data_IF_271760913649
#
_entry.id   IF_271760913649
#
_cell.length_a   1.000
_cell.length_b   1.000
_cell.length_c   1.000
_cell.angle_alpha   90.00
_cell.angle_beta   90.00
_cell.angle_gamma   90.00
#
_symmetry.space_group_name_H-M   'P 1'
#
loop_
_entity.id
_entity.type
_entity.pdbx_description
1 polymer ?
#
# COMPACT_ATOMS: atom_id res chain seq x y z
N UNK A 1 -14.46 2.78 -1.48
CA UNK A 1 -15.29 4.18 -0.35
C UNK A 1 -14.42 4.37 0.89
N UNK A 2 -13.48 3.64 1.11
CA UNK A 2 -12.60 3.58 2.76
C UNK A 2 -11.62 4.77 2.27
N UNK A 3 -10.89 5.22 1.33
CA UNK A 3 -10.11 6.15 1.09
C UNK A 3 -10.88 7.86 0.57
N UNK A 4 -11.65 7.29 0.00
CA UNK A 4 -12.99 8.75 0.08
C UNK A 4 -13.29 9.32 1.17
N UNK A 5 -14.15 8.35 2.18
CA UNK A 5 -14.03 8.71 3.71
C UNK A 5 -12.97 9.25 4.28
N UNK A 6 -11.61 8.67 4.28
CA UNK A 6 -10.45 9.19 4.69
C UNK A 6 -10.04 10.80 4.48
N UNK A 7 -10.22 10.74 2.89
CA UNK A 7 -10.22 11.72 2.61
C UNK A 7 -11.06 13.07 2.81
N UNK A 8 -12.54 12.62 2.56
CA UNK A 8 -13.53 13.37 2.57
C UNK A 8 -13.64 14.21 4.55
N UNK A 9 -13.39 13.05 5.20
CA UNK A 9 -13.44 13.34 7.08
C UNK A 9 -14.61 12.72 7.44
N UNK A 10 -14.81 12.15 8.42
CA UNK A 10 -15.84 11.11 9.25
C UNK A 10 -17.49 11.91 8.93
N UNK A 11 -16.83 13.48 10.07
CA UNK A 11 -18.46 13.81 9.68
C UNK A 11 -18.66 14.73 8.33
N UNK A 12 -17.71 14.84 7.65
CA UNK A 12 -18.37 15.60 6.79
C UNK A 12 -18.78 14.46 5.53
N UNK A 13 -18.16 13.04 5.90
CA UNK A 13 -18.71 12.16 4.57
C UNK A 13 -20.57 11.86 5.37
N UNK A 14 -19.81 11.81 6.81
CA UNK A 14 -21.61 11.26 7.40
C UNK A 14 -22.59 12.29 7.04
N UNK A 15 -22.56 13.35 6.88
CA UNK A 15 -23.34 14.81 6.63
C UNK A 15 -23.67 14.95 4.98
N UNK A 16 -22.43 13.98 4.09
CA UNK A 16 -22.43 14.49 2.64
C UNK A 16 -23.73 13.17 2.66
N UNK A 17 -23.32 11.97 2.89
CA UNK A 17 -24.92 11.19 2.59
C UNK A 17 -25.75 11.09 3.21
N UNK A 18 -26.35 11.68 4.40
CA UNK A 18 -27.58 12.36 4.92
C UNK A 18 -28.14 13.13 3.86
N UNK A 19 -27.12 14.14 3.22
CA UNK A 19 -27.90 14.75 2.10
C UNK A 19 -28.41 14.38 1.11
N UNK A 20 -27.74 13.48 0.71
CA UNK A 20 -27.39 12.47 -0.55
C UNK A 20 -29.08 12.03 -0.52
N UNK A 21 -28.92 10.84 0.60
CA UNK A 21 -30.26 10.50 0.90
C UNK A 21 -31.30 10.71 1.15
N UNK A 22 -31.09 12.18 1.65
CA UNK A 22 -32.79 13.32 1.85
C UNK A 22 -32.66 13.67 0.66
N UNK A 23 -31.98 14.01 -0.21
CA UNK A 23 -32.30 14.78 -1.84
C UNK A 23 -32.62 14.09 -2.60
N UNK A 24 -31.92 12.46 -2.83
CA UNK A 24 -32.55 11.64 -3.69
C UNK A 24 -33.56 10.59 -3.43
N UNK A 25 -34.10 10.81 -1.82
CA UNK A 25 -35.06 9.67 -1.74
C UNK A 25 -36.33 9.24 -2.74
N UNK A 26 -36.65 7.98 -2.45
CA UNK A 26 -37.16 7.25 -4.21
C UNK A 26 -37.04 7.85 -5.31
N UNK A 27 -35.86 8.54 -5.66
CA UNK A 27 -35.57 8.63 -7.02
C UNK A 27 -33.83 7.81 -7.65
N UNK A 28 -33.51 7.56 -8.80
CA UNK A 28 -32.07 7.47 -9.31
C UNK A 28 -31.04 8.25 -9.08
N UNK A 29 -29.99 7.82 -9.13
CA UNK A 29 -29.17 8.54 -8.70
C UNK A 29 -27.61 7.99 -9.99
N UNK A 30 -27.01 9.25 -10.32
CA UNK A 30 -25.74 9.05 -11.14
C UNK A 30 -24.82 9.43 -9.84
N UNK A 31 -23.14 8.83 -10.27
CA UNK A 31 -21.97 9.23 -9.75
C UNK A 31 -21.99 10.57 -9.14
N UNK A 32 -21.95 11.25 -9.88
CA UNK A 32 -21.32 13.03 -9.73
C UNK A 32 -22.94 13.19 -8.60
N UNK A 33 -24.16 12.67 -8.75
CA UNK A 33 -24.70 13.51 -7.86
C UNK A 33 -24.24 12.94 -6.05
N UNK A 34 -23.65 12.18 -5.52
CA UNK A 34 -22.95 11.57 -4.59
C UNK A 34 -21.69 12.62 -4.55
N UNK A 35 -20.67 12.69 -5.56
CA UNK A 35 -19.76 13.62 -5.84
C UNK A 35 -20.14 14.94 -5.04
N UNK A 36 -21.30 15.61 -5.60
CA UNK A 36 -21.80 16.97 -5.49
C UNK A 36 -22.16 16.87 -4.20
N UNK A 37 -22.95 16.35 -3.47
CA UNK A 37 -23.43 15.88 -2.18
C UNK A 37 -22.13 16.14 -1.04
N UNK A 38 -21.01 15.19 -1.25
CA UNK A 38 -19.80 15.47 -0.89
C UNK A 38 -19.33 16.35 -0.31
N UNK A 39 -18.83 17.12 -2.07
CA UNK A 39 -18.19 18.14 -2.47
C UNK A 39 -18.46 19.54 -1.54
N UNK A 40 -20.34 19.54 -1.27
CA UNK A 40 -20.61 20.28 -0.55
C UNK A 40 -20.25 19.99 1.41
N UNK A 41 -20.20 19.16 1.40
CA UNK A 41 -20.26 18.91 3.06
C UNK A 41 -18.32 19.41 3.60
N UNK A 42 -17.77 19.08 2.41
CA UNK A 42 -16.48 18.84 2.83
C UNK A 42 -15.36 20.13 2.54
N UNK A 43 -16.32 20.87 1.32
CA UNK A 43 -15.66 22.22 0.64
C UNK A 43 -14.23 21.04 -0.25
N UNK A 44 -14.08 20.12 -0.54
CA UNK A 44 -13.06 19.11 -1.49
C UNK A 44 -13.98 19.68 -2.80
N UNK A 45 -12.80 19.27 -3.62
CA UNK A 45 -13.74 18.72 -5.19
C UNK A 45 -13.37 16.93 -5.45
N UNK A 46 -14.77 16.66 -4.78
CA UNK A 46 -14.69 15.32 -5.01
C UNK A 46 -14.72 14.79 -5.90
N UNK A 47 -15.23 15.24 -7.13
CA UNK A 47 -15.46 14.75 -8.46
C UNK A 47 -14.11 14.50 -8.57
N UNK A 48 -12.96 15.84 -8.77
CA UNK A 48 -12.13 15.80 -9.83
C UNK A 48 -10.67 14.30 -8.64
N UNK A 49 -11.34 14.32 -7.47
CA UNK A 49 -9.99 13.22 -6.67
C UNK A 49 -10.98 11.91 -7.29
N UNK A 50 -12.27 11.50 -7.27
CA UNK A 50 -13.08 10.41 -7.22
C UNK A 50 -13.18 9.77 -9.38
N UNK A 51 -13.50 10.24 -9.82
CA UNK A 51 -12.93 10.62 -11.20
C UNK A 51 -12.33 9.82 -12.30
N UNK A 52 -10.74 9.68 -11.69
CA UNK A 52 -9.77 9.22 -11.91
C UNK A 52 -9.83 7.85 -11.36
N UNK A 53 -10.40 7.27 -10.07
CA UNK A 53 -10.13 6.37 -9.61
C UNK A 53 -10.87 5.47 -10.32
N UNK A 54 -12.47 5.58 -10.79
CA UNK A 54 -13.61 5.29 -11.06
C UNK A 54 -13.31 4.73 -13.30
N UNK A 55 -12.86 6.01 -13.28
CA UNK A 55 -12.82 6.02 -15.27
C UNK A 55 -11.68 5.19 -15.71
N UNK A 56 -10.44 5.51 -14.78
CA UNK A 56 -9.01 5.16 -15.28
C UNK A 56 -8.91 3.50 -14.72
N UNK A 57 -8.72 2.26 -16.01
CA UNK A 57 -8.18 1.25 -15.56
C UNK A 57 -6.99 1.47 -14.65
N UNK A 58 -6.89 -0.13 -14.19
CA UNK A 58 -5.87 -0.49 -12.89
C UNK A 58 -5.92 0.44 -11.76
N UNK A 59 -4.53 0.76 -11.22
CA UNK A 59 -3.86 1.37 -10.11
C UNK A 59 -2.73 1.43 -10.41
N UNK A 60 -2.53 2.52 -9.51
CA UNK A 60 -0.89 3.07 -9.33
C UNK A 60 0.19 2.41 -8.34
N UNK A 61 1.24 2.50 -8.85
CA UNK A 61 2.29 1.87 -7.92
C UNK A 61 2.91 3.38 -7.53
N UNK A 62 3.30 3.56 -6.76
CA UNK A 62 4.85 4.82 -6.01
C UNK A 62 6.09 4.53 -5.55
N UNK A 63 6.87 5.00 -6.19
CA UNK A 63 8.20 4.63 -5.71
C UNK A 63 9.04 5.78 -5.07
N UNK A 64 9.48 5.66 -4.31
CA UNK A 64 10.46 6.18 -3.66
C UNK A 64 11.53 6.17 -3.05
N UNK A 65 12.70 7.34 -4.28
CA UNK A 65 13.72 6.86 -4.21
C UNK A 65 14.50 8.13 -3.09
N UNK A 66 15.82 7.49 -2.70
CA UNK A 66 16.56 8.49 -1.93
C UNK A 66 18.09 9.18 -3.25
N UNK A 67 17.63 10.33 -3.05
CA UNK A 67 18.67 11.02 -3.79
C UNK A 67 19.61 11.60 -2.82
N UNK A 68 19.96 11.28 -1.45
CA UNK A 68 21.06 11.58 -0.69
C UNK A 68 19.91 12.55 0.73
N UNK A 69 20.30 13.82 0.04
CA UNK A 69 19.90 15.02 0.86
C UNK A 69 18.32 15.26 0.45
N UNK A 70 17.69 14.40 0.00
CA UNK A 70 16.03 14.63 -0.95
C UNK A 70 15.88 13.51 -0.81
N UNK A 71 14.56 13.12 -1.20
CA UNK A 71 13.72 12.25 -1.73
C UNK A 71 12.56 12.28 -2.74
N UNK A 72 12.40 11.37 -3.62
CA UNK A 72 11.63 11.43 -5.10
C UNK A 72 10.55 10.39 -4.87
N UNK A 73 9.62 11.04 -4.76
CA UNK A 73 8.12 10.26 -5.42
C UNK A 73 7.78 10.07 -6.87
N UNK A 74 7.76 8.85 -7.31
CA UNK A 74 7.11 8.75 -8.82
C UNK A 74 5.87 7.75 -8.69
N UNK A 75 5.33 7.84 -9.71
CA UNK A 75 3.57 7.28 -9.80
C UNK A 75 3.79 6.60 -11.33
N UNK A 76 3.21 5.48 -11.40
CA UNK A 76 3.16 4.78 -12.68
C UNK A 76 2.12 3.85 -12.60
N UNK A 77 1.26 3.30 -13.57
CA UNK A 77 0.59 2.41 -13.85
C UNK A 77 1.23 1.27 -13.02
N UNK A 78 0.41 0.06 -12.60
CA UNK A 78 1.26 -1.00 -12.23
C UNK A 78 0.42 -1.92 -13.26
N UNK A 79 1.42 -3.33 -13.38
CA UNK A 79 0.17 -4.23 -13.75
C UNK A 79 1.19 -5.26 -13.35
N UNK A 80 0.49 -6.71 -13.36
CA UNK A 80 1.13 -7.99 -13.37
C UNK A 80 0.98 -8.59 -14.60
N UNK A 81 2.78 -9.32 -14.81
CA UNK A 81 2.71 -9.65 -15.85
C UNK A 81 3.19 -8.21 -17.43
N UNK A 82 2.85 -8.75 -18.10
CA UNK A 82 3.12 -7.18 -19.57
C UNK A 82 2.06 -6.49 -19.69
N UNK A 83 2.87 -5.25 -19.25
CA UNK A 83 1.69 -4.31 -19.30
C UNK A 83 2.27 -2.83 -20.10
N UNK A 84 1.75 -2.03 -20.50
CA UNK A 84 2.55 -0.60 -21.37
C UNK A 84 2.37 0.43 -20.57
N UNK A 85 3.07 0.86 -20.09
CA UNK A 85 2.90 2.40 -19.18
C UNK A 85 1.40 2.97 -20.33
N UNK A 86 0.60 3.42 -19.66
CA UNK A 86 0.21 4.67 -20.20
C UNK A 86 -0.07 6.30 -20.36
N UNK A 87 0.94 6.58 -19.23
CA UNK A 87 0.79 7.97 -19.09
C UNK A 87 -0.17 8.40 -18.23
N UNK A 88 -1.21 7.53 -17.66
CA UNK A 88 -1.82 7.66 -16.37
C UNK A 88 -1.99 7.84 -15.17
N UNK A 89 -2.30 9.14 -14.43
CA UNK A 89 -2.01 9.83 -13.19
C UNK A 89 -3.07 9.08 -12.24
N UNK A 90 -2.96 8.93 -10.77
CA UNK A 90 -3.95 9.38 -10.30
C UNK A 90 -3.72 10.62 -8.78
N UNK A 91 -4.79 11.01 -8.81
CA UNK A 91 -4.51 11.74 -7.41
C UNK A 91 -4.51 10.93 -6.09
N UNK A 92 -3.48 10.50 -5.77
CA UNK A 92 -2.62 9.47 -4.88
C UNK A 92 -3.40 10.62 -3.30
N UNK A 93 -4.05 9.94 -2.20
CA UNK A 93 -4.07 10.39 -1.44
C UNK A 93 -2.27 9.58 -0.50
N UNK A 94 -1.43 10.15 -0.10
CA UNK A 94 -0.52 9.25 -0.02
C UNK A 94 -0.22 8.59 1.77
N UNK A 95 -1.14 9.79 2.42
CA UNK A 95 -1.16 9.30 4.06
C UNK A 95 0.29 8.75 4.24
N UNK A 96 1.13 9.91 4.26
CA UNK A 96 2.77 9.52 5.21
C UNK A 96 2.58 10.04 6.45
N UNK A 97 3.54 9.06 6.90
CA UNK A 97 4.33 10.08 8.09
C UNK A 97 5.21 11.20 8.24
N UNK A 98 5.59 11.51 6.93
CA UNK A 98 6.32 12.77 6.57
C UNK A 98 5.45 14.08 6.59
N UNK A 99 5.91 15.12 7.11
CA UNK A 99 5.25 16.21 7.70
C UNK A 99 5.14 17.06 6.59
N UNK A 100 5.82 16.74 5.56
CA UNK A 100 6.52 17.79 4.59
C UNK A 100 5.70 17.34 3.08
N UNK A 101 5.29 16.10 2.85
CA UNK A 101 4.58 15.17 2.12
C UNK A 101 2.93 16.14 2.08
N UNK A 102 2.59 16.66 0.82
CA UNK A 102 1.25 17.07 0.32
C UNK A 102 0.37 15.65 0.26
N UNK A 103 -0.86 16.21 1.37
CA UNK A 103 -1.94 15.19 1.05
C UNK A 103 -2.07 14.30 -0.02
N UNK A 104 -2.09 14.57 -0.97
CA UNK A 104 -2.47 14.25 -2.41
C UNK A 104 -1.26 14.77 -3.48
N UNK A 105 -0.73 13.47 -4.13
CA UNK A 105 0.26 13.46 -4.99
C UNK A 105 -1.00 13.47 -5.99
N UNK A 106 -0.41 14.50 -6.87
CA UNK A 106 -1.57 14.29 -8.65
C UNK A 106 -0.51 14.86 -9.77
N UNK A 107 0.64 15.32 -9.60
CA UNK A 107 1.81 15.03 -10.95
C UNK A 107 2.43 13.45 -11.07
N UNK A 108 3.40 13.66 -12.00
CA UNK A 108 4.06 12.37 -11.70
C UNK A 108 5.12 11.90 -10.85
N UNK A 109 5.79 13.06 -10.75
CA UNK A 109 6.92 12.97 -9.76
C UNK A 109 6.68 14.39 -8.80
N UNK A 110 7.49 13.94 -7.71
CA UNK A 110 7.88 14.97 -6.39
C UNK A 110 8.70 14.31 -6.19
N UNK A 111 9.84 15.58 -5.73
CA UNK A 111 10.74 15.77 -5.13
C UNK A 111 10.48 16.50 -3.49
N UNK A 112 11.07 15.93 -2.30
CA UNK A 112 11.07 16.55 -0.91
C UNK A 112 11.92 16.50 -0.13
N UNK A 113 12.52 17.42 0.80
CA UNK A 113 13.98 17.22 1.76
C UNK A 113 13.07 15.89 2.88
N UNK A 114 14.27 15.09 2.83
CA UNK A 114 13.85 14.23 3.59
C UNK A 114 13.84 14.15 4.98
N UNK A 115 12.65 13.90 5.77
CA UNK A 115 12.93 13.59 7.85
C UNK A 115 14.08 12.69 8.28
N UNK A 116 15.08 13.02 8.85
CA UNK A 116 15.72 11.97 9.37
C UNK A 116 15.40 10.63 9.76
N UNK A 117 13.82 10.82 10.45
CA UNK A 117 13.09 9.44 10.78
C UNK A 117 13.02 8.61 9.20
N UNK A 118 12.25 7.46 9.18
CA UNK A 118 12.17 6.73 7.89
C UNK A 118 10.69 6.73 6.81
N UNK A 119 10.77 6.88 5.83
CA UNK A 119 9.09 7.36 5.21
C UNK A 119 8.30 5.91 5.22
N UNK A 120 7.05 6.19 5.45
CA UNK A 120 6.19 5.07 5.43
C UNK A 120 5.06 5.85 4.50
N UNK A 121 4.65 5.61 2.97
CA UNK A 121 3.64 5.89 2.86
C UNK A 121 1.86 5.08 2.86
N UNK A 122 1.02 5.26 2.63
CA UNK A 122 -0.63 4.47 2.88
C UNK A 122 -0.59 4.10 4.10
N UNK A 123 -0.18 4.59 5.26
CA UNK A 123 -0.06 4.60 6.58
C UNK A 123 -2.06 4.44 6.71
N UNK A 124 -2.36 3.26 7.78
CA UNK A 124 -3.67 2.63 7.85
C UNK A 124 -4.37 1.83 6.71
N UNK A 125 -3.30 1.78 5.41
CA UNK A 125 -3.97 0.96 4.35
C UNK A 125 -4.88 1.02 3.79
N UNK A 126 -5.17 2.61 3.95
CA UNK A 126 -6.59 2.97 2.96
C UNK A 126 -6.82 3.86 2.09
N UNK A 127 -5.65 3.92 0.95
CA UNK A 127 -5.54 4.13 -0.43
C UNK A 127 -5.47 3.18 -1.22
N UNK A 128 -5.90 3.80 -2.46
CA UNK A 128 -5.73 2.37 -3.31
C UNK A 128 -4.46 2.27 -4.21
N UNK A 129 -3.38 2.22 -3.62
CA UNK A 129 -1.69 2.17 -4.64
C UNK A 129 -1.05 0.87 -3.91
N UNK A 130 0.22 1.16 -4.66
CA UNK A 130 1.00 0.16 -4.27
C UNK A 130 2.46 1.18 -3.73
N UNK A 131 2.68 0.94 -2.20
CA UNK A 131 4.00 2.06 -2.24
C UNK A 131 5.38 0.96 -2.14
N UNK A 132 6.25 1.31 -3.23
CA UNK A 132 7.43 0.85 -3.34
C UNK A 132 8.64 1.83 -2.95
N UNK A 133 9.56 1.09 -1.90
CA UNK A 133 10.68 2.07 -1.87
C UNK A 133 12.10 1.32 -2.44
N UNK A 134 13.12 1.86 -2.72
CA UNK A 134 14.30 1.61 -3.44
C UNK A 134 15.08 0.59 -1.54
N UNK A 135 16.18 -0.20 -2.08
CA UNK A 135 16.41 -0.73 -1.09
C UNK A 135 16.85 -0.40 0.36
N UNK A 136 17.38 0.96 0.14
CA UNK A 136 17.60 1.91 1.48
C UNK A 136 17.09 2.07 2.25
N UNK A 137 15.69 2.55 1.93
CA UNK A 137 14.28 3.15 2.32
C UNK A 137 13.71 2.12 3.07
N UNK A 138 13.20 0.71 2.01
CA UNK A 138 12.83 -0.42 2.15
C UNK A 138 13.66 -1.32 3.50
N UNK A 139 14.83 -0.86 3.71
CA UNK A 139 15.32 -1.67 4.52
C UNK A 139 15.73 -1.20 5.72
N UNK A 140 15.47 0.48 6.09
CA UNK A 140 14.83 0.98 7.29
C UNK A 140 13.47 0.73 7.54
N UNK A 141 12.69 0.35 7.04
CA UNK A 141 11.27 0.44 6.83
C UNK A 141 11.36 -1.40 7.71
N UNK A 142 11.83 -2.40 6.92
CA UNK A 142 11.76 -3.61 7.70
C UNK A 142 12.71 -3.84 8.85
N UNK A 143 13.54 -2.52 9.07
CA UNK A 143 13.91 -2.20 10.87
C UNK A 143 12.87 -2.08 11.79
N UNK A 144 12.35 -1.07 11.42
CA UNK A 144 11.03 -0.76 12.14
C UNK A 144 9.95 -2.34 12.63
N UNK A 145 10.02 -3.11 11.35
CA UNK A 145 8.85 -4.02 11.57
C UNK A 145 9.49 -4.81 12.86
N UNK A 146 10.80 -5.67 12.55
CA UNK A 146 11.70 -6.02 13.24
C UNK A 146 11.82 -5.56 14.74
N UNK A 147 11.75 -4.59 15.19
CA UNK A 147 11.73 -4.08 16.27
C UNK A 147 10.19 -3.35 16.69
N UNK A 148 9.31 -4.25 16.17
CA UNK A 148 7.83 -4.18 16.56
C UNK A 148 7.41 -2.61 16.52
N UNK A 149 7.89 -1.48 16.06
CA UNK A 149 7.67 -0.01 15.78
C UNK A 149 6.11 0.47 15.12
N UNK A 150 5.81 -0.74 14.02
CA UNK A 150 4.70 -0.38 13.28
C UNK A 150 3.94 -1.14 13.70
N UNK A 151 2.03 -0.87 13.37
CA UNK A 151 1.00 -1.41 13.79
C UNK A 151 0.89 -2.76 12.80
N UNK A 152 -0.15 -3.45 12.96
CA UNK A 152 -0.33 -4.85 12.41
C UNK A 152 -1.14 -4.50 11.01
N UNK A 153 -1.30 -3.57 10.54
CA UNK A 153 -2.18 -3.08 9.42
C UNK A 153 -1.05 -2.73 8.21
N UNK A 154 0.28 -1.58 9.25
CA UNK A 154 1.68 -1.30 8.40
C UNK A 154 2.14 -2.79 8.05
N UNK A 155 2.53 -3.46 8.85
CA UNK A 155 3.08 -5.19 8.58
C UNK A 155 2.69 -5.81 7.85
N UNK A 156 1.01 -5.95 7.71
CA UNK A 156 0.72 -6.89 6.80
C UNK A 156 0.43 -6.26 5.09
N UNK A 157 0.05 -4.94 5.13
CA UNK A 157 0.24 -3.74 3.80
C UNK A 157 1.59 -4.37 3.33
N UNK A 158 3.34 -4.03 4.00
CA UNK A 158 4.12 -4.29 3.53
C UNK A 158 4.53 -5.61 2.92
N UNK A 159 3.77 -6.75 3.56
CA UNK A 159 3.63 -7.95 2.95
C UNK A 159 2.90 -8.22 1.64
N UNK A 160 1.60 -7.25 1.59
CA UNK A 160 0.66 -7.75 0.36
C UNK A 160 2.04 -6.64 -0.70
N UNK A 161 2.27 -6.10 -0.72
CA UNK A 161 2.79 -4.98 -1.70
C UNK A 161 3.32 -5.52 -2.07
N UNK A 162 4.41 -6.14 -1.11
CA UNK A 162 5.89 -6.85 -1.87
C UNK A 162 5.67 -7.83 -2.94
N UNK A 163 4.57 -8.70 -2.54
CA UNK A 163 4.34 -9.87 -3.39
C UNK A 163 3.38 -9.20 -4.66
N UNK A 164 2.91 -8.05 -4.50
CA UNK A 164 2.08 -7.41 -5.54
C UNK A 164 3.23 -6.97 -6.56
N UNK A 165 4.19 -6.50 -6.01
CA UNK A 165 5.47 -5.71 -7.14
C UNK A 165 6.31 -6.57 -6.80
N UNK A 166 6.46 -8.24 -6.45
CA UNK A 166 7.27 -8.78 -6.97
C UNK A 166 6.25 -9.77 -8.15
N UNK A 167 5.27 -10.29 -8.22
CA UNK A 167 4.28 -10.28 -9.14
C UNK A 167 4.17 -9.48 -10.59
N UNK A 168 4.39 -8.44 -10.53
CA UNK A 168 4.63 -7.16 -11.13
C UNK A 168 6.22 -7.27 -11.93
N UNK A 169 7.13 -8.24 -11.22
CA UNK A 169 8.29 -8.27 -11.22
C UNK A 169 9.06 -6.64 -11.25
N UNK A 170 9.00 -6.24 -10.27
CA UNK A 170 9.16 -4.66 -9.92
C UNK A 170 10.51 -5.40 -8.56
N UNK A 171 10.22 -6.36 -8.28
CA UNK A 171 11.20 -7.02 -7.18
C UNK A 171 11.27 -8.55 -7.48
N UNK A 172 12.55 -9.00 -6.51
CA UNK A 172 12.51 -9.99 -7.13
C UNK A 172 11.86 -11.28 -5.66
N UNK A 173 11.67 -12.28 -5.86
CA UNK A 173 11.15 -13.30 -5.26
C UNK A 173 12.43 -13.54 -4.05
N UNK A 174 13.52 -13.11 -4.23
CA UNK A 174 14.83 -13.21 -3.43
C UNK A 174 14.35 -12.10 -1.84
N UNK A 175 14.32 -10.89 -3.09
CA UNK A 175 13.76 -9.76 -1.59
C UNK A 175 12.48 -10.02 -1.22
N UNK A 176 11.37 -11.07 -1.53
CA UNK A 176 10.75 -11.73 -0.93
C UNK A 176 11.09 -12.47 0.46
N UNK A 177 11.43 -13.19 0.41
CA UNK A 177 12.30 -13.63 1.21
C UNK A 177 13.06 -13.38 1.96
N UNK A 178 14.10 -12.07 1.50
CA UNK A 178 14.57 -11.16 2.42
C UNK A 178 13.64 -10.41 3.36
N UNK A 179 12.09 -10.00 2.97
CA UNK A 179 11.49 -9.30 3.93
C UNK A 179 10.48 -10.20 4.56
N UNK A 180 10.55 -11.70 4.44
CA UNK A 180 9.68 -12.96 5.90
C UNK A 180 10.79 -12.67 6.64
N UNK A 181 12.00 -12.57 6.31
CA UNK A 181 12.91 -12.48 7.58
C UNK A 181 12.77 -11.67 8.65
N UNK A 182 12.49 -10.41 8.45
CA UNK A 182 12.52 -9.52 9.63
C UNK A 182 11.33 -9.93 10.00
N UNK A 183 9.89 -10.68 9.96
CA UNK A 183 8.89 -11.22 10.81
C UNK A 183 8.65 -12.03 11.93
N UNK A 184 10.09 -12.55 12.10
CA UNK A 184 10.65 -13.61 13.17
C UNK A 184 10.06 -13.48 14.57
N UNK A 185 9.76 -12.16 14.90
CA UNK A 185 9.05 -11.40 15.78
C UNK A 185 7.65 -11.00 15.74
N UNK A 186 6.98 -11.49 14.43
CA UNK A 186 4.96 -11.14 14.53
C UNK A 186 4.59 -12.50 15.20
N UNK A 187 3.42 -12.11 16.27
CA UNK A 187 2.57 -12.66 16.44
C UNK A 187 0.61 -12.59 16.34
N UNK A 188 0.88 -11.80 15.18
CA UNK A 188 -0.63 -11.27 14.74
C UNK A 188 -0.80 -12.22 13.54
N UNK A 189 -2.15 -13.21 14.13
CA UNK A 189 -2.52 -14.44 13.24
C UNK A 189 -2.63 -14.14 11.77
N UNK A 190 -3.44 -12.61 11.66
CA UNK A 190 -3.72 -11.92 10.24
C UNK A 190 -2.78 -11.67 9.56
N UNK A 191 -1.21 -11.47 9.92
CA UNK A 191 0.22 -10.93 9.62
C UNK A 191 0.14 -12.24 8.73
N UNK A 192 0.81 -13.66 9.97
CA UNK A 192 0.73 -14.69 9.92
C UNK A 192 0.02 -15.59 8.73
N UNK A 193 -1.44 -15.31 8.60
CA UNK A 193 -1.78 -15.71 6.98
C UNK A 193 -1.28 -15.11 6.08
N UNK A 194 -1.06 -13.84 5.94
CA UNK A 194 -0.30 -13.56 4.55
C UNK A 194 0.74 -13.94 4.67
N UNK A 195 1.82 -14.10 5.68
CA UNK A 195 3.29 -14.89 5.33
C UNK A 195 3.33 -16.37 4.87
N UNK A 196 2.07 -17.02 5.25
CA UNK A 196 1.53 -18.37 4.74
C UNK A 196 1.51 -18.39 3.37
N UNK A 197 0.40 -17.48 2.70
CA UNK A 197 0.22 -16.95 1.24
C UNK A 197 2.14 -17.10 0.91
N UNK A 198 2.78 -15.92 0.81
CA UNK A 198 3.65 -15.74 0.07
C UNK A 198 5.12 -16.75 0.73
N UNK A 199 5.14 -17.89 1.33
CA UNK A 199 5.79 -19.04 1.57
C UNK A 199 5.25 -19.94 0.65
N UNK A 200 3.89 -20.07 0.63
CA UNK A 200 3.17 -20.84 -0.83
C UNK A 200 3.63 -20.04 -2.25
N UNK A 201 3.10 -18.80 -2.33
CA UNK A 201 3.76 -18.51 -3.28
C UNK A 201 5.15 -19.21 -3.93
N UNK A 202 6.46 -18.44 -2.92
CA UNK A 202 7.46 -19.02 -3.30
C UNK A 202 7.87 -20.88 -3.24
N UNK A 203 7.08 -21.93 -2.71
CA UNK A 203 7.39 -23.04 -2.91
C UNK A 203 6.97 -23.10 -4.55
N UNK A 204 6.20 -22.29 -5.20
CA UNK A 204 5.46 -23.25 -6.38
C UNK A 204 6.93 -23.17 -7.19
N UNK A 205 8.15 -22.49 -7.21
CA UNK A 205 9.72 -22.06 -7.68
C UNK A 205 10.24 -23.47 -6.98
N UNK A 206 10.06 -24.30 -6.07
CA UNK A 206 11.07 -25.12 -5.66
C UNK A 206 10.48 -26.88 -5.70
N UNK A 207 11.25 -27.45 -6.29
CA UNK A 207 11.07 -28.98 -6.27
C UNK A 207 11.29 -29.57 -4.94
N UNK A 208 9.99 -30.67 -4.47
CA UNK A 208 9.64 -30.66 -3.04
C UNK A 208 10.80 -31.78 -2.60
N UNK A 209 11.57 -32.13 -3.39
CA UNK A 209 12.70 -33.46 -3.15
C UNK A 209 13.68 -32.86 -2.87
N UNK A 210 14.18 -31.06 -3.22
CA UNK A 210 15.58 -30.82 -3.56
C UNK A 210 16.14 -30.00 -1.93
N UNK A 211 17.33 -30.50 -2.24
CA UNK A 211 18.25 -29.34 -1.28
C UNK A 211 17.68 -28.08 -1.06
N UNK A 212 16.76 -27.69 -1.96
CA UNK A 212 16.57 -26.37 -1.70
C UNK A 212 15.22 -26.76 -0.83
N UNK A 213 14.00 -27.59 -0.89
CA UNK A 213 13.01 -27.97 -0.04
C UNK A 213 13.58 -27.79 1.31
N UNK A 214 14.41 -28.50 0.78
CA UNK A 214 14.70 -28.59 3.05
C UNK A 214 15.28 -27.04 3.63
N UNK A 215 16.15 -26.70 2.83
CA UNK A 215 16.71 -24.85 3.47
C UNK A 215 15.04 -24.25 3.51
N UNK A 216 14.13 -24.39 2.65
CA UNK A 216 13.01 -23.27 2.95
C UNK A 216 12.15 -23.91 3.99
N UNK A 217 11.92 -25.62 4.64
CA UNK A 217 11.59 -25.93 5.63
C UNK A 217 12.19 -25.28 6.81
N UNK A 218 13.69 -25.43 6.82
CA UNK A 218 14.28 -24.75 8.11
C UNK A 218 14.02 -23.12 8.25
N UNK A 219 14.04 -22.49 6.76
CA UNK A 219 13.84 -21.35 6.89
C UNK A 219 12.24 -20.76 7.64
N UNK A 220 11.25 -21.53 7.20
CA UNK A 220 10.16 -21.30 7.75
C UNK A 220 10.11 -22.07 9.29
N UNK A 221 10.80 -22.91 9.94
CA UNK A 221 11.36 -23.69 11.24
C UNK A 221 11.62 -22.21 11.60
N UNK A 222 12.52 -21.60 11.52
CA UNK A 222 13.29 -20.60 12.07
C UNK A 222 12.46 -19.26 12.55
N UNK A 223 11.64 -19.03 11.47
CA UNK A 223 10.59 -17.77 11.43
C UNK A 223 9.58 -18.08 12.05
N UNK A 224 9.17 -19.24 12.36
CA UNK A 224 7.82 -19.81 13.35
C UNK A 224 8.55 -19.90 14.48
N UNK A 225 9.47 -20.28 14.83
CA UNK A 225 10.25 -20.31 16.32
C UNK A 225 9.52 -19.55 17.46
N UNK A 226 9.52 -18.66 17.42
CA UNK A 226 8.44 -17.38 18.57
C UNK A 226 7.46 -18.13 19.26
N UNK A 227 6.41 -18.76 18.01
CA UNK A 227 5.16 -19.27 18.39
C UNK A 227 5.52 -20.56 18.69
N UNK A 228 6.42 -21.38 18.62
CA UNK A 228 6.33 -22.97 18.90
C UNK A 228 6.61 -22.86 20.81
N UNK A 229 7.26 -22.01 21.18
CA UNK A 229 7.68 -21.63 22.20
C UNK A 229 7.08 -21.06 23.32
N UNK A 230 6.01 -21.34 23.13
CA UNK A 230 4.44 -20.98 23.93
C UNK A 230 3.76 -22.07 24.33
#
# INVERSE_FOLDING_TARGET
MNMLRKYVGDEAFRKGLQKYFEKFKYQNTIGQNLWDCLSEASGKNIADFMNPWILRSGYPSVLVEDLGDKSKLSQKQFFIGEGKNSGKKWPILLGSNQKNLPEIMDCEEFEFEKDPNFIQLNKENVAHFISNYDEKLFKNLLEKVRNGELDTVSRLQILQERSLLSRGGEVSSVDLLKTLQNYENEHSLNVWGMISVLIGELKIFIDEQSEVSKKMKKFVENLAKSEFKK
#
